data_IF_975977546004
#
_entry.id   IF_975977546004
#
_cell.length_a   1.000
_cell.length_b   1.000
_cell.length_c   1.000
_cell.angle_alpha   90.00
_cell.angle_beta   90.00
_cell.angle_gamma   90.00
#
_symmetry.space_group_name_H-M   'P 1'
#
loop_
_entity.id
_entity.type
_entity.pdbx_description
1 polymer ?
#
# COMPACT_ATOMS: atom_id res chain seq x y z
N UNK A 1 -27.10 -11.35 -25.91
CA UNK A 1 -26.60 -12.93 -25.23
C UNK A 1 -25.29 -12.08 -24.78
N UNK A 2 -25.93 -11.77 -23.31
CA UNK A 2 -24.72 -11.71 -22.60
C UNK A 2 -25.20 -11.54 -20.75
N UNK A 3 -26.40 -12.93 -20.52
CA UNK A 3 -26.81 -13.14 -19.30
C UNK A 3 -26.01 -14.87 -19.13
N UNK A 4 -24.96 -14.69 -18.25
CA UNK A 4 -25.01 -16.27 -17.91
C UNK A 4 -23.35 -15.53 -17.61
N UNK A 5 -23.32 -15.63 -15.73
CA UNK A 5 -22.20 -15.96 -14.86
C UNK A 5 -22.77 -15.08 -13.27
N UNK A 6 -23.92 -14.85 -13.10
CA UNK A 6 -23.93 -14.70 -11.62
C UNK A 6 -24.41 -16.03 -11.27
N UNK A 7 -24.02 -16.89 -10.25
CA UNK A 7 -24.49 -17.66 -9.01
C UNK A 7 -23.69 -18.79 -8.89
N UNK A 8 -23.27 -18.93 -7.47
CA UNK A 8 -23.50 -20.23 -6.58
C UNK A 8 -22.70 -19.75 -5.21
N UNK A 9 -23.56 -19.38 -4.60
CA UNK A 9 -23.46 -19.42 -2.98
C UNK A 9 -24.16 -20.39 -1.98
N UNK A 10 -23.87 -20.97 -1.52
CA UNK A 10 -25.04 -21.94 -0.44
C UNK A 10 -25.02 -21.27 1.13
N UNK A 11 -26.03 -21.11 1.67
CA UNK A 11 -26.14 -21.33 3.02
C UNK A 11 -25.84 -20.43 4.12
N UNK A 12 -27.49 -19.26 4.61
CA UNK A 12 -27.69 -18.86 5.73
C UNK A 12 -27.46 -20.17 6.82
N UNK A 13 -26.43 -18.80 8.16
CA UNK A 13 -26.71 -19.44 9.60
C UNK A 13 -26.82 -18.30 10.41
N UNK A 14 -27.93 -17.88 11.08
CA UNK A 14 -28.06 -17.62 12.84
C UNK A 14 -27.61 -16.72 13.09
N UNK A 15 -28.33 -15.57 13.39
CA UNK A 15 -28.29 -14.68 14.32
C UNK A 15 -27.91 -15.02 15.77
N UNK A 16 -26.59 -14.43 16.03
CA UNK A 16 -26.57 -14.18 17.45
C UNK A 16 -26.03 -12.85 18.30
N UNK A 17 -27.23 -12.15 18.62
CA UNK A 17 -27.13 -10.76 19.50
C UNK A 17 -26.09 -10.78 20.33
N UNK A 18 -24.61 -10.32 20.82
CA UNK A 18 -24.44 -9.95 22.18
C UNK A 18 -24.04 -8.78 22.15
N UNK A 19 -24.40 -8.14 23.26
CA UNK A 19 -24.27 -7.11 24.08
C UNK A 19 -23.32 -6.43 24.06
N UNK A 20 -23.83 -4.99 24.37
CA UNK A 20 -22.66 -3.98 24.90
C UNK A 20 -22.20 -4.58 26.27
N UNK A 21 -21.03 -4.19 25.78
CA UNK A 21 -19.65 -4.60 27.41
C UNK A 21 -18.74 -3.19 26.96
N UNK A 22 -18.84 -2.31 28.18
CA UNK A 22 -18.02 -0.97 28.26
C UNK A 22 -16.96 -1.58 28.76
N UNK A 23 -15.51 -0.77 27.69
CA UNK A 23 -14.33 -0.83 27.96
C UNK A 23 -14.09 0.38 28.75
N UNK A 24 -13.12 0.74 29.78
CA UNK A 24 -12.43 1.91 30.25
C UNK A 24 -11.77 2.30 29.25
N UNK A 25 -11.86 3.85 29.95
CA UNK A 25 -10.96 5.01 29.57
C UNK A 25 -10.22 4.87 30.25
N UNK A 26 -8.84 4.59 29.69
CA UNK A 26 -7.61 4.61 29.65
C UNK A 26 -6.77 3.78 29.20
N UNK A 27 -5.99 4.70 27.73
CA UNK A 27 -4.97 3.93 26.94
C UNK A 27 -4.56 5.08 26.14
N UNK A 28 -3.56 6.09 26.47
CA UNK A 28 -3.24 6.61 25.70
C UNK A 28 -2.63 6.49 24.31
N UNK A 29 -2.65 6.81 23.19
CA UNK A 29 -2.72 5.71 22.23
C UNK A 29 -0.93 6.23 21.84
N UNK A 30 -0.14 5.83 21.56
CA UNK A 30 1.15 5.95 21.55
C UNK A 30 1.61 6.40 19.82
N UNK A 31 1.41 7.23 19.18
CA UNK A 31 1.57 7.66 17.86
C UNK A 31 1.95 6.78 16.77
N UNK A 32 3.32 5.80 17.16
CA UNK A 32 3.74 4.89 16.77
C UNK A 32 2.50 3.80 15.74
N UNK A 33 1.58 3.46 16.35
CA UNK A 33 0.62 2.73 15.64
C UNK A 33 0.00 2.91 14.36
N UNK A 34 -0.10 4.32 14.44
CA UNK A 34 -1.11 4.77 13.21
C UNK A 34 -0.42 4.92 11.85
N UNK A 35 1.06 5.54 11.39
CA UNK A 35 1.87 6.22 10.61
C UNK A 35 2.67 5.14 9.59
N UNK A 36 2.54 3.70 10.07
CA UNK A 36 3.33 2.99 9.27
C UNK A 36 2.09 2.00 8.53
N UNK A 37 1.20 1.88 8.70
CA UNK A 37 -0.16 1.23 8.42
C UNK A 37 -1.22 2.40 7.40
N UNK A 38 -1.10 3.47 7.44
CA UNK A 38 -1.45 4.92 6.52
C UNK A 38 -1.10 4.80 5.16
N UNK A 39 0.41 5.12 5.32
CA UNK A 39 0.75 5.74 4.22
C UNK A 39 1.08 4.62 3.36
N UNK A 40 0.84 2.81 3.43
CA UNK A 40 0.50 1.89 2.57
C UNK A 40 -0.45 1.41 1.94
N UNK A 41 -1.66 1.80 2.61
CA UNK A 41 -2.83 1.34 2.75
C UNK A 41 -3.75 1.60 2.27
N UNK A 42 -3.82 3.71 2.48
CA UNK A 42 -4.60 4.62 1.87
C UNK A 42 -4.41 5.33 0.44
N UNK A 43 -3.68 4.57 -0.29
CA UNK A 43 -3.31 5.49 -2.06
C UNK A 43 -4.29 5.71 -2.54
N UNK A 44 -5.40 5.13 -2.19
CA UNK A 44 -6.63 4.71 -3.53
C UNK A 44 -8.11 5.20 -3.35
N UNK A 45 -8.51 5.47 -2.35
CA UNK A 45 -9.61 6.54 -1.97
C UNK A 45 -9.66 7.86 -1.50
N UNK A 46 -10.63 8.97 -1.36
CA UNK A 46 -9.62 10.02 -2.22
C UNK A 46 -9.15 10.66 -1.25
N UNK A 47 -7.59 10.71 -2.23
CA UNK A 47 -6.38 11.10 -1.64
C UNK A 47 -6.09 12.22 -0.60
N UNK A 48 -6.76 11.53 0.86
CA UNK A 48 -6.24 12.19 2.17
C UNK A 48 -4.77 12.09 2.29
N UNK A 49 -4.06 13.24 1.92
CA UNK A 49 -2.34 13.46 2.54
C UNK A 49 -3.09 13.60 4.23
N UNK A 50 -2.68 12.37 4.78
CA UNK A 50 -2.70 12.68 6.20
C UNK A 50 -1.19 13.26 6.84
N UNK A 51 -1.61 14.44 7.39
CA UNK A 51 -1.00 14.96 8.12
C UNK A 51 -0.75 14.73 9.73
N UNK A 52 -0.32 13.25 9.88
CA UNK A 52 -0.48 12.64 11.14
C UNK A 52 -0.22 13.31 12.87
N UNK A 53 -0.10 14.81 12.34
CA UNK A 53 0.16 15.36 13.84
C UNK A 53 -1.42 15.83 13.94
N UNK A 54 -2.43 15.98 13.44
CA UNK A 54 -3.14 16.93 13.75
C UNK A 54 -4.68 15.84 13.04
N UNK A 55 -4.71 14.81 12.75
CA UNK A 55 -5.50 14.52 11.74
C UNK A 55 -5.95 15.09 10.45
N UNK A 56 -5.39 16.05 10.76
CA UNK A 56 -5.93 16.80 9.08
C UNK A 56 -5.66 16.32 7.81
N UNK A 57 -6.98 16.23 7.11
CA UNK A 57 -6.48 15.67 5.67
C UNK A 57 -7.34 16.17 4.45
N UNK A 58 -6.50 16.67 3.79
CA UNK A 58 -6.47 17.33 2.23
C UNK A 58 -6.90 16.43 1.51
N UNK A 59 -8.10 16.21 0.59
CA UNK A 59 -8.34 15.31 -0.54
C UNK A 59 -7.65 16.08 -1.37
N UNK A 60 -6.63 15.30 -2.29
CA UNK A 60 -6.07 15.83 -3.87
C UNK A 60 -6.83 14.91 -4.86
N UNK A 61 -7.40 16.00 -5.78
CA UNK A 61 -8.05 15.12 -6.90
C UNK A 61 -7.07 14.39 -7.86
N UNK A 62 -8.02 13.02 -7.97
CA UNK A 62 -7.41 12.49 -9.24
C UNK A 62 -7.40 12.80 -10.61
N UNK A 63 -7.33 13.29 -11.41
CA UNK A 63 -7.48 14.22 -12.71
C UNK A 63 -6.58 13.76 -13.78
N UNK A 64 -6.90 12.53 -14.23
CA UNK A 64 -5.96 11.83 -15.13
C UNK A 64 -6.76 10.82 -16.25
N UNK A 65 -7.39 11.23 -16.93
CA UNK A 65 -8.13 10.36 -17.85
C UNK A 65 -7.65 9.77 -19.07
N UNK A 66 -6.38 10.05 -19.15
CA UNK A 66 -5.32 8.95 -19.90
C UNK A 66 -4.76 8.06 -18.61
N UNK A 67 -4.92 8.07 -17.97
CA UNK A 67 -4.05 7.01 -16.81
C UNK A 67 -4.95 6.31 -16.19
N UNK A 68 -4.59 5.04 -15.59
CA UNK A 68 -5.61 3.62 -14.96
C UNK A 68 -4.16 3.47 -13.89
N UNK A 69 -5.43 3.04 -12.74
CA UNK A 69 -4.40 2.37 -11.70
C UNK A 69 -5.06 0.81 -11.26
N UNK A 70 -4.01 0.20 -11.84
CA UNK A 70 -4.09 -1.51 -12.17
C UNK A 70 -3.47 -1.63 -10.94
N UNK A 71 -4.12 -2.49 -10.20
CA UNK A 71 -4.21 -3.39 -9.00
C UNK A 71 -4.00 -4.63 -9.56
N UNK A 72 -2.73 -5.68 -9.14
CA UNK A 72 -2.11 -6.79 -9.37
C UNK A 72 -2.31 -7.64 -8.19
N UNK A 73 -3.34 -8.59 -8.18
CA UNK A 73 -3.06 -9.80 -6.18
C UNK A 73 -2.40 -10.76 -7.41
N UNK A 74 -0.91 -10.74 -6.24
CA UNK A 74 -0.09 -12.30 -6.79
C UNK A 74 -1.23 -13.26 -6.72
N UNK A 75 -1.93 -13.46 -5.77
CA UNK A 75 -2.83 -15.12 -5.29
C UNK A 75 -1.84 -15.57 -4.32
N UNK A 76 -0.74 -15.06 -3.57
CA UNK A 76 0.43 -15.62 -2.74
C UNK A 76 -0.63 -14.76 -1.49
N UNK A 77 -0.34 -15.77 -0.62
CA UNK A 77 -0.61 -15.62 0.70
C UNK A 77 0.61 -16.58 1.67
N UNK A 78 2.04 -16.17 1.84
CA UNK A 78 2.16 -16.49 3.29
C UNK A 78 1.59 -16.17 4.18
N UNK A 79 1.28 -17.12 4.93
CA UNK A 79 0.76 -17.20 6.20
C UNK A 79 1.49 -15.83 6.72
N UNK A 80 0.57 -14.78 7.21
CA UNK A 80 1.39 -14.33 7.95
C UNK A 80 1.60 -14.66 9.45
N UNK A 81 2.41 -15.07 9.68
CA UNK A 81 2.85 -15.21 11.42
C UNK A 81 2.55 -14.18 11.44
N UNK A 82 1.92 -14.06 12.81
CA UNK A 82 1.31 -12.24 13.55
C UNK A 82 2.45 -12.19 13.95
N UNK A 83 3.20 -12.82 13.81
CA UNK A 83 4.76 -12.39 14.58
C UNK A 83 5.56 -11.10 13.33
N UNK A 84 5.57 -11.47 11.93
CA UNK A 84 6.66 -10.23 11.37
C UNK A 84 5.63 -8.76 11.55
N UNK A 85 4.77 -8.34 11.54
CA UNK A 85 4.46 -6.88 11.32
C UNK A 85 4.39 -6.28 13.15
N UNK A 86 4.43 -7.09 14.26
CA UNK A 86 5.44 -7.11 15.51
C UNK A 86 6.77 -6.59 15.52
N UNK A 87 7.01 -7.71 15.28
CA UNK A 87 8.66 -7.81 15.02
C UNK A 87 9.09 -6.17 14.44
N UNK A 88 8.25 -6.10 13.07
CA UNK A 88 9.12 -4.80 12.13
C UNK A 88 8.75 -3.17 13.25
N UNK A 89 7.62 -3.47 13.89
CA UNK A 89 6.96 -2.16 14.85
C UNK A 89 8.14 -2.35 15.82
N UNK A 90 8.62 -3.48 16.81
CA UNK A 90 9.70 -3.30 17.58
C UNK A 90 11.15 -2.99 17.34
N UNK A 91 11.13 -3.37 16.04
CA UNK A 91 12.56 -2.90 15.30
C UNK A 91 12.63 -0.90 15.02
N UNK A 92 11.61 -0.44 14.71
CA UNK A 92 11.31 0.76 14.43
C UNK A 92 11.23 1.23 15.60
N UNK A 93 10.27 0.83 16.67
CA UNK A 93 10.42 1.45 18.17
C UNK A 93 12.13 1.33 18.72
N UNK A 94 12.74 0.39 18.82
CA UNK A 94 14.30 0.22 19.81
C UNK A 94 14.98 1.24 18.51
N UNK A 95 14.88 1.66 17.25
CA UNK A 95 15.78 2.74 16.30
C UNK A 95 15.22 3.90 16.84
N UNK A 96 14.08 4.17 16.63
CA UNK A 96 13.79 5.32 17.43
C UNK A 96 14.30 5.72 18.57
N UNK A 97 14.44 5.19 19.36
CA UNK A 97 14.61 5.09 20.74
C UNK A 97 16.11 5.51 21.11
N UNK A 98 16.82 4.75 20.21
CA UNK A 98 18.35 4.81 20.01
C UNK A 98 18.76 6.19 19.63
N UNK A 99 17.84 6.69 18.36
CA UNK A 99 18.28 7.56 17.95
C UNK A 99 17.65 9.16 18.76
N UNK A 100 17.07 8.91 19.96
CA UNK A 100 16.34 9.88 21.40
C UNK A 100 15.16 10.43 20.97
N UNK A 101 14.34 10.09 19.57
CA UNK A 101 13.28 10.51 19.26
C UNK A 101 12.18 10.51 20.10
N UNK A 102 11.05 10.83 20.03
CA UNK A 102 9.70 10.23 20.20
C UNK A 102 9.11 10.05 18.90
N UNK A 103 8.91 10.49 17.33
CA UNK A 103 8.59 10.08 16.52
C UNK A 103 9.53 10.42 15.13
N UNK A 104 9.27 9.36 14.55
CA UNK A 104 10.15 9.33 12.84
C UNK A 104 9.40 10.67 11.90
N UNK A 105 8.70 11.87 12.77
CA UNK A 105 8.49 12.97 11.90
C UNK A 105 9.42 14.05 12.09
N UNK A 106 10.45 13.80 13.34
CA UNK A 106 11.22 14.17 13.78
C UNK A 106 12.48 13.94 13.11
N UNK A 107 12.82 13.22 12.30
CA UNK A 107 13.78 12.09 12.37
C UNK A 107 14.35 12.61 10.80
N UNK A 108 15.60 12.73 10.60
CA UNK A 108 16.47 12.97 9.62
C UNK A 108 17.42 12.36 9.01
N UNK A 109 17.65 12.15 7.73
CA UNK A 109 19.08 10.74 7.38
C UNK A 109 20.65 11.01 8.17
N UNK A 110 20.46 11.86 8.85
CA UNK A 110 21.45 12.53 9.89
C UNK A 110 21.53 11.78 11.60
N UNK A 111 20.26 11.94 11.57
CA UNK A 111 20.15 10.94 12.86
C UNK A 111 20.56 9.10 12.66
N UNK A 112 20.07 8.86 11.60
CA UNK A 112 20.48 7.39 11.58
C UNK A 112 22.58 7.16 11.78
N UNK A 113 22.70 7.98 12.12
CA UNK A 113 24.39 8.29 12.74
C UNK A 113 24.58 7.74 13.94
N UNK A 114 23.30 7.79 15.35
CA UNK A 114 23.25 7.32 16.42
C UNK A 114 22.97 5.45 16.17
N UNK A 115 22.79 5.27 15.06
CA UNK A 115 22.47 3.57 14.96
C UNK A 115 23.74 2.81 14.07
N UNK A 116 24.76 3.75 13.82
CA UNK A 116 26.33 3.15 12.83
C UNK A 116 26.68 2.16 13.49
N UNK A 117 26.60 2.35 15.41
CA UNK A 117 27.58 1.09 16.36
C UNK A 117 26.20 0.09 16.78
N UNK A 118 25.05 0.16 16.96
CA UNK A 118 23.97 -0.51 17.14
C UNK A 118 23.96 -2.02 16.14
N UNK A 119 22.96 -1.56 14.92
CA UNK A 119 22.69 -2.70 14.13
C UNK A 119 22.64 -2.02 12.67
N UNK A 120 22.82 -2.84 11.52
CA UNK A 120 22.55 -2.09 10.16
C UNK A 120 21.37 -2.64 10.19
N UNK A 121 20.80 -3.78 11.09
CA UNK A 121 19.34 -4.23 10.79
C UNK A 121 18.32 -2.59 10.78
N UNK A 122 18.52 -2.14 12.20
CA UNK A 122 17.70 -1.04 12.71
C UNK A 122 18.11 0.24 11.56
N UNK A 123 19.02 0.51 11.36
CA UNK A 123 19.83 1.62 10.33
C UNK A 123 18.70 1.16 9.18
N UNK A 124 18.52 0.13 8.28
CA UNK A 124 17.56 -0.19 7.04
C UNK A 124 15.96 0.10 7.93
N UNK A 125 15.64 -0.28 8.81
CA UNK A 125 14.90 0.06 9.12
C UNK A 125 14.12 1.31 9.36
N UNK A 126 14.65 2.28 10.38
CA UNK A 126 14.81 3.39 10.42
C UNK A 126 14.88 4.65 9.34
N UNK A 127 16.18 3.85 8.42
CA UNK A 127 16.15 4.52 6.83
C UNK A 127 14.59 4.51 6.11
N UNK A 128 14.19 3.32 5.61
CA UNK A 128 12.94 3.11 5.34
C UNK A 128 11.93 4.02 5.82
N UNK A 129 11.84 3.89 6.94
CA UNK A 129 10.30 4.95 7.49
C UNK A 129 10.74 6.47 7.22
N UNK A 130 12.08 6.62 7.47
CA UNK A 130 12.40 8.17 7.02
C UNK A 130 12.17 8.68 5.78
N UNK A 131 12.48 7.53 4.45
CA UNK A 131 12.18 8.30 3.55
C UNK A 131 11.54 7.75 3.19
N UNK A 132 10.52 7.16 3.47
CA UNK A 132 9.27 6.79 3.17
C UNK A 132 8.04 7.80 3.03
N UNK A 133 7.72 9.02 4.36
CA UNK A 133 7.89 9.98 5.05
C UNK A 133 7.71 10.99 4.29
N UNK A 134 9.23 11.21 3.86
CA UNK A 134 9.65 12.20 2.89
C UNK A 134 9.24 12.04 0.58
N UNK A 135 9.21 10.70 0.97
CA UNK A 135 8.81 10.09 -0.34
C UNK A 135 7.17 10.63 -0.31
N UNK A 136 6.27 10.08 0.44
CA UNK A 136 4.94 10.75 0.61
C UNK A 136 4.68 11.92 0.52
N UNK A 137 5.26 12.91 1.10
CA UNK A 137 4.85 14.59 0.94
C UNK A 137 5.63 14.63 -0.87
N UNK A 138 6.51 14.07 -1.08
CA UNK A 138 7.16 14.35 -2.26
C UNK A 138 5.87 13.61 -3.53
N UNK A 139 5.41 12.65 -3.28
CA UNK A 139 4.15 12.19 -3.80
C UNK A 139 3.04 12.71 -3.81
N UNK A 140 2.84 13.29 -2.87
CA UNK A 140 1.37 14.42 -2.37
C UNK A 140 1.84 15.66 -3.76
N UNK A 141 2.51 16.80 -3.84
CA UNK A 141 3.17 17.23 -4.15
C UNK A 141 3.21 17.08 -6.22
N UNK A 142 3.93 15.84 -6.20
CA UNK A 142 3.94 15.34 -7.73
C UNK A 142 2.60 15.44 -7.89
N UNK A 143 1.58 14.83 -7.31
CA UNK A 143 0.13 15.19 -7.69
C UNK A 143 -0.48 15.76 -7.53
N UNK A 144 -0.17 17.06 -6.70
CA UNK A 144 -1.23 18.35 -7.03
C UNK A 144 -0.51 19.50 -7.94
N UNK A 145 0.84 18.54 -8.58
CA UNK A 145 1.43 19.11 -9.98
C UNK A 145 1.15 18.49 -10.64
N UNK A 146 0.06 17.74 -10.53
CA UNK A 146 0.00 16.69 -11.77
C UNK A 146 1.33 15.62 -12.99
N UNK A 147 2.06 15.62 -12.03
CA UNK A 147 3.69 15.24 -12.35
C UNK A 147 3.61 13.78 -12.24
N UNK A 148 2.76 12.91 -12.98
CA UNK A 148 2.27 11.59 -12.56
C UNK A 148 3.44 10.71 -13.11
N UNK A 149 4.39 11.51 -14.01
CA UNK A 149 5.89 10.55 -14.38
C UNK A 149 6.88 10.80 -12.93
N UNK A 150 6.41 11.56 -12.02
CA UNK A 150 7.60 11.44 -10.73
C UNK A 150 6.54 10.93 -9.57
N UNK A 151 5.37 10.84 -10.02
CA UNK A 151 4.20 10.01 -9.14
C UNK A 151 5.19 8.40 -9.49
N UNK A 152 5.33 7.90 -10.66
CA UNK A 152 5.28 6.44 -10.67
C UNK A 152 6.74 6.48 -10.61
N UNK A 153 8.13 7.08 -10.46
CA UNK A 153 8.96 7.27 -9.74
C UNK A 153 9.25 6.55 -8.43
N UNK A 154 8.53 7.84 -7.66
CA UNK A 154 7.96 7.83 -6.06
C UNK A 154 7.90 6.40 -6.00
N UNK A 155 6.78 5.59 -6.49
CA UNK A 155 6.30 4.73 -6.50
C UNK A 155 7.66 3.73 -6.54
N UNK A 156 7.89 3.27 -7.64
CA UNK A 156 9.30 2.37 -7.37
C UNK A 156 10.09 2.76 -6.69
N UNK A 157 10.27 3.94 -6.42
CA UNK A 157 11.45 3.70 -5.38
C UNK A 157 11.26 3.21 -4.00
N UNK A 158 10.00 3.18 -3.24
CA UNK A 158 9.14 3.42 -2.21
C UNK A 158 9.26 1.67 -2.29
N UNK A 159 8.99 1.02 -3.65
CA UNK A 159 8.74 -0.56 -3.52
C UNK A 159 10.16 -0.85 -3.57
N UNK A 160 11.43 -0.45 -3.96
CA UNK A 160 12.40 -0.96 -3.75
C UNK A 160 12.70 -0.57 -1.98
N UNK A 161 12.84 0.32 -1.61
CA UNK A 161 12.89 0.86 -0.22
C UNK A 161 12.29 -0.46 0.95
N UNK A 162 10.81 -0.63 0.52
CA UNK A 162 9.82 -1.73 0.97
C UNK A 162 10.51 -3.15 0.67
N UNK A 163 10.95 -3.29 -0.21
CA UNK A 163 11.77 -5.06 -0.26
C UNK A 163 13.63 -5.33 0.37
N UNK A 164 14.16 -4.02 0.05
CA UNK A 164 15.31 -3.97 0.46
C UNK A 164 15.93 -3.06 1.99
N UNK A 165 14.90 -2.21 2.43
CA UNK A 165 15.58 -1.70 3.62
C UNK A 165 14.09 -2.09 4.29
N UNK A 166 13.20 -2.69 4.24
CA UNK A 166 11.82 -2.75 4.71
C UNK A 166 11.59 -4.61 5.15
N UNK A 167 11.92 -5.01 4.37
CA UNK A 167 12.22 -6.52 3.98
C UNK A 167 11.09 -7.04 4.44
N UNK A 168 9.26 -6.23 3.57
CA UNK A 168 8.15 -7.14 3.57
C UNK A 168 7.89 -7.17 2.26
N UNK A 169 8.95 -7.19 1.04
CA UNK A 169 8.23 -7.76 -0.27
C UNK A 169 8.26 -9.28 0.18
N UNK A 170 8.41 -10.14 -0.96
CA UNK A 170 8.51 -11.25 -1.37
C UNK A 170 8.76 -11.55 -2.98
N UNK A 171 9.19 -12.44 -3.39
CA UNK A 171 10.16 -12.86 -4.90
C UNK A 171 8.56 -12.90 -5.66
N UNK A 172 7.48 -12.98 -5.52
CA UNK A 172 5.78 -12.64 -6.02
C UNK A 172 5.79 -11.39 -6.39
N UNK A 173 5.76 -10.10 -4.88
CA UNK A 173 5.46 -9.17 -5.33
C UNK A 173 6.84 -8.20 -6.52
N UNK A 174 8.34 -8.41 -5.76
CA UNK A 174 8.96 -8.30 -6.49
C UNK A 174 8.96 -8.13 -7.90
N UNK A 175 8.94 -9.65 -8.42
CA UNK A 175 8.77 -10.30 -9.82
C UNK A 175 7.34 -9.23 -10.58
N UNK A 176 6.54 -8.79 -9.74
CA UNK A 176 4.93 -8.36 -10.63
C UNK A 176 5.36 -7.21 -10.93
N UNK A 177 6.08 -6.15 -9.90
CA UNK A 177 6.77 -4.67 -10.43
C UNK A 177 7.98 -4.74 -11.18
N UNK A 178 8.95 -5.66 -11.30
CA UNK A 178 10.10 -5.79 -11.97
C UNK A 178 9.25 -5.56 -13.58
N UNK A 179 8.22 -6.81 -13.39
CA UNK A 179 7.61 -7.11 -14.94
C UNK A 179 6.92 -5.60 -15.34
N UNK A 180 6.05 -5.02 -14.80
CA UNK A 180 5.52 -4.15 -15.06
C UNK A 180 6.24 -2.84 -15.15
N UNK A 181 7.40 -2.46 -14.58
CA UNK A 181 8.05 -1.45 -14.73
C UNK A 181 8.97 -1.68 -15.97
N UNK A 182 9.31 -2.70 -16.31
CA UNK A 182 9.74 -2.86 -17.33
C UNK A 182 8.70 -2.92 -18.80
N UNK A 183 7.58 -2.74 -18.78
CA UNK A 183 6.60 -2.90 -19.78
C UNK A 183 6.61 -1.13 -20.26
N UNK A 184 6.37 -0.96 -21.83
CA UNK A 184 5.98 0.61 -22.16
C UNK A 184 4.89 0.99 -21.42
N UNK A 185 4.79 2.18 -21.32
CA UNK A 185 3.52 3.09 -20.77
C UNK A 185 2.94 2.59 -19.13
N UNK A 186 3.86 2.03 -18.89
CA UNK A 186 3.80 1.86 -17.19
C UNK A 186 4.87 3.08 -16.26
N UNK A 187 4.29 4.14 -15.79
CA UNK A 187 4.83 4.94 -14.88
C UNK A 187 5.43 3.98 -13.68
N UNK A 188 4.82 3.57 -12.86
CA UNK A 188 5.82 2.96 -11.41
C UNK A 188 4.84 2.24 -11.14
N UNK A 189 5.45 1.60 -9.88
CA UNK A 189 4.85 0.00 -9.71
C UNK A 189 5.15 0.10 -8.42
N UNK A 190 4.38 -0.44 -7.38
CA UNK A 190 4.49 -1.03 -5.83
C UNK A 190 3.88 -2.33 -5.01
N UNK A 191 4.30 -2.51 -4.39
CA UNK A 191 3.41 -3.45 -3.44
C UNK A 191 2.27 -2.47 -2.78
N UNK A 192 1.41 -2.51 -2.24
CA UNK A 192 0.41 -1.95 -1.36
C UNK A 192 0.33 -2.93 -0.29
N UNK A 193 -0.28 -2.62 0.77
CA UNK A 193 -0.60 -2.87 2.57
C UNK A 193 0.42 -3.93 3.05
N UNK A 194 0.11 -4.87 3.89
CA UNK A 194 1.28 -5.43 4.56
C UNK A 194 2.56 -6.09 4.18
N UNK A 195 2.38 -6.36 2.94
CA UNK A 195 2.92 -7.06 2.31
C UNK A 195 3.27 -8.47 2.44
N UNK A 196 4.61 -9.17 2.18
CA UNK A 196 4.47 -11.10 2.08
C UNK A 196 3.29 -11.12 1.26
N UNK A 197 3.12 -11.18 0.28
CA UNK A 197 2.11 -11.93 -0.54
C UNK A 197 1.02 -10.03 -0.88
N UNK A 198 0.30 -11.06 -1.33
CA UNK A 198 -1.05 -10.12 -1.21
C UNK A 198 -0.99 -9.30 -2.94
N UNK A 199 -0.69 -7.83 -3.19
CA UNK A 199 -0.90 -6.96 -4.32
C UNK A 199 -0.11 -5.94 -4.69
N UNK A 200 0.28 -5.92 -5.85
CA UNK A 200 0.91 -4.36 -6.29
C UNK A 200 -0.26 -3.30 -6.98
N UNK A 201 0.36 -2.13 -6.67
CA UNK A 201 -0.31 -0.93 -7.67
C UNK A 201 0.84 -0.36 -8.47
N UNK A 202 0.05 -0.29 -9.82
CA UNK A 202 0.89 0.18 -10.99
C UNK A 202 -0.15 1.32 -11.35
N UNK A 203 0.36 1.99 -11.56
CA UNK A 203 0.16 3.87 -12.55
C UNK A 203 0.67 3.51 -14.18
N UNK A 204 -0.46 3.51 -14.93
CA UNK A 204 -0.22 2.76 -16.32
C UNK A 204 -1.08 3.86 -17.37
N UNK A 205 -0.81 3.92 -18.40
CA UNK A 205 -1.30 4.82 -19.39
C UNK A 205 -2.97 3.56 -20.01
N UNK A 206 -3.89 4.27 -19.93
CA UNK A 206 -4.97 3.54 -20.20
C UNK A 206 -4.34 3.22 -22.03
N UNK A 207 -4.27 3.29 -22.83
CA UNK A 207 -4.09 2.92 -24.12
C UNK A 207 -2.94 1.74 -24.08
N UNK A 208 -2.39 1.19 -22.89
CA UNK A 208 -0.84 0.56 -22.50
C UNK A 208 -1.64 -0.75 -21.63
N UNK A 209 -2.68 -0.62 -21.51
CA UNK A 209 -3.75 -1.38 -19.94
C UNK A 209 -3.62 -2.98 -19.96
N UNK A 210 -3.86 -2.87 -21.88
CA UNK A 210 -4.13 -4.60 -22.55
C UNK A 210 -2.69 -5.25 -22.51
N UNK A 211 -1.90 -4.37 -23.20
CA UNK A 211 -0.58 -4.79 -23.42
C UNK A 211 0.33 -5.50 -21.97
N UNK A 212 0.04 -4.52 -21.29
CA UNK A 212 0.71 -4.17 -19.93
C UNK A 212 0.10 -5.69 -18.90
N UNK A 213 -1.28 -5.67 -19.20
CA UNK A 213 -1.89 -6.93 -18.20
C UNK A 213 -1.20 -8.44 -18.98
N UNK A 214 -1.02 -8.37 -20.50
CA UNK A 214 -1.09 -9.42 -21.25
C UNK A 214 0.47 -10.06 -20.58
N UNK A 215 1.40 -8.70 -20.87
CA UNK A 215 2.82 -9.46 -20.58
C UNK A 215 2.92 -9.71 -19.37
N UNK A 216 2.79 -9.03 -17.93
CA UNK A 216 2.24 -9.29 -16.85
C UNK A 216 2.27 -10.89 -16.77
N UNK A 217 1.27 -11.60 -17.39
CA UNK A 217 0.14 -12.40 -16.63
C UNK A 217 1.71 -13.51 -17.30
N UNK A 218 1.65 -13.26 -18.51
CA UNK A 218 2.65 -14.05 -19.24
C UNK A 218 4.07 -14.29 -18.32
N UNK A 219 4.78 -13.17 -17.94
CA UNK A 219 5.85 -13.34 -17.25
C UNK A 219 6.01 -13.98 -15.91
N UNK A 220 5.06 -13.62 -14.83
CA UNK A 220 3.96 -13.80 -13.57
C UNK A 220 4.31 -15.42 -13.85
N UNK A 221 3.33 -16.08 -14.30
CA UNK A 221 3.16 -17.17 -14.73
C UNK A 221 4.44 -18.41 -15.03
N UNK A 222 5.05 -17.88 -16.44
CA UNK A 222 6.36 -18.32 -16.71
C UNK A 222 7.72 -18.62 -15.38
N UNK A 223 7.39 -17.38 -14.98
CA UNK A 223 8.55 -17.26 -13.62
C UNK A 223 8.32 -17.84 -12.37
N UNK A 224 6.93 -17.90 -11.63
CA UNK A 224 6.31 -18.35 -10.90
C UNK A 224 6.53 -20.37 -10.96
N UNK A 225 6.76 -20.43 -12.50
CA UNK A 225 6.80 -22.07 -12.85
C UNK A 225 5.15 -22.44 -13.38
N UNK A 226 4.30 -21.32 -13.40
CA UNK A 226 2.67 -21.72 -13.30
C UNK A 226 2.12 -22.04 -12.24
N UNK A 227 2.39 -22.17 -10.85
CA UNK A 227 2.07 -22.45 -9.28
C UNK A 227 1.40 -20.74 -9.59
N UNK A 228 1.14 -20.05 -9.78
CA UNK A 228 0.19 -18.85 -9.33
C UNK A 228 0.08 -18.01 -10.63
N UNK A 229 -1.04 -17.63 -10.62
CA UNK A 229 -1.74 -16.65 -11.65
C UNK A 229 -1.90 -15.10 -11.09
N UNK A 230 -1.62 -14.24 -11.86
CA UNK A 230 -2.32 -12.84 -11.10
C UNK A 230 -3.59 -12.56 -11.58
N UNK A 231 -4.47 -11.57 -10.40
CA UNK A 231 -5.27 -11.39 -10.70
C UNK A 231 -5.34 -9.92 -10.92
N UNK A 232 -6.02 -9.07 -12.19
CA UNK A 232 -6.31 -7.41 -12.25
C UNK A 232 -7.26 -7.18 -12.25
N UNK A 233 -7.33 -5.99 -11.50
CA UNK A 233 -8.15 -5.01 -11.28
C UNK A 233 -8.58 -3.71 -11.89
N UNK A 234 -9.13 -3.38 -12.52
CA UNK A 234 -8.66 -1.89 -12.69
C UNK A 234 -9.52 -0.77 -11.79
N UNK A 235 -8.93 0.06 -11.25
CA UNK A 235 -9.51 0.86 -9.50
C UNK A 235 -9.88 2.23 -10.14
N UNK A 236 -10.55 2.88 -9.27
CA UNK A 236 -10.31 4.69 -9.71
C UNK A 236 -10.39 5.01 -8.44
N UNK A 237 -10.56 6.10 -8.09
CA UNK A 237 -10.95 6.23 -6.57
C UNK A 237 -12.22 7.02 -6.55
N UNK A 238 -12.81 6.62 -5.93
CA UNK A 238 -14.24 6.41 -5.37
C UNK A 238 -14.77 7.44 -4.00
N UNK A 239 -16.20 7.60 -3.80
CA UNK A 239 -16.45 8.17 -2.41
C UNK A 239 -16.06 7.18 -1.49
N UNK A 240 -15.62 7.19 0.12
CA UNK A 240 -16.03 6.55 0.76
C UNK A 240 -17.01 5.96 1.46
N UNK A 241 -17.26 5.24 2.67
CA UNK A 241 -18.90 5.02 3.19
C UNK A 241 -19.75 6.44 3.31
N UNK A 242 -21.19 6.14 2.30
CA UNK A 242 -22.03 6.72 2.41
C UNK A 242 -22.81 6.45 2.56
N UNK A 243 -24.45 6.87 3.18
CA UNK A 243 -25.81 6.26 3.12
C UNK A 243 -26.24 5.99 1.79
N UNK A 244 -27.08 5.86 1.24
CA UNK A 244 -28.13 5.48 -0.21
C UNK A 244 -29.29 5.55 -0.27
N UNK A 245 -29.94 6.86 -0.52
CA UNK A 245 -31.55 6.56 -0.53
C UNK A 245 -31.60 5.37 -1.57
N UNK A 246 -32.38 4.44 -0.79
CA UNK A 246 -32.65 3.16 -1.68
C UNK A 246 -33.93 3.17 -3.06
N UNK A 247 -34.89 4.74 -2.37
CA UNK A 247 -35.45 4.84 -3.35
C UNK A 247 -35.01 5.51 -4.84
N UNK A 248 -33.88 5.85 -4.86
CA UNK A 248 -33.14 5.79 -6.66
C UNK A 248 -32.73 4.71 -6.92
N UNK A 249 -32.71 4.01 -6.22
CA UNK A 249 -31.70 1.84 -6.41
C UNK A 249 -32.75 1.59 -6.63
N UNK A 250 -34.32 1.47 -6.86
CA UNK A 250 -35.41 0.47 -6.96
C UNK A 250 -35.94 1.16 -8.00
N UNK A 251 -35.87 1.96 -8.80
CA UNK A 251 -36.52 3.11 -9.97
C UNK A 251 -35.70 2.15 -11.48
#
# INVERSE_FOLDING_TARGET
NCESLQQKLPGKRSHKTLASGGAPANCRPSCISFAILTLTAKFFFPLNVYTSSNLDTEPIPFDAPELAILICNSNVKHELSSSEYPVRRRQCQEALELMGLNSYRDATLEHLKALENANELLVRRARHVITEIERTKAAAEALKAKDFTKMGQLMTESHKSLSEDFDVSCYELDLLVEATVATRGVLGSRMTGGGFGGCTVTLVQRAALADVVKEMDTIYSRKTGGKYRARFYLAQPGNGARPIELGEYLR
#
